data_IF_959612364877
#
_entry.id   IF_959612364877
#
_cell.length_a   1.000
_cell.length_b   1.000
_cell.length_c   1.000
_cell.angle_alpha   90.00
_cell.angle_beta   90.00
_cell.angle_gamma   90.00
#
_symmetry.space_group_name_H-M   'P 1'
#
loop_
_entity.id
_entity.type
_entity.pdbx_description
1 polymer ?
#
# COMPACT_ATOMS: atom_id res chain seq x y z
N UNK A 1 6.24 -7.15 45.66
CA UNK A 1 6.73 -6.51 47.03
C UNK A 1 5.95 -4.96 47.33
N UNK A 2 5.51 -5.44 48.20
CA UNK A 2 4.08 -4.35 48.88
C UNK A 2 5.29 -2.69 49.21
N UNK A 3 4.43 -1.53 48.88
CA UNK A 3 4.83 -0.54 49.80
C UNK A 3 3.60 -0.23 51.01
N UNK A 4 3.87 -0.65 51.92
CA UNK A 4 3.34 -0.39 53.09
C UNK A 4 2.60 1.24 53.21
N UNK A 5 1.42 0.21 53.87
CA UNK A 5 0.26 1.35 54.44
C UNK A 5 0.61 2.51 55.01
N UNK A 6 0.35 3.97 54.67
CA UNK A 6 0.24 5.17 55.83
C UNK A 6 -1.25 5.77 56.49
N UNK A 7 -0.88 5.82 57.49
CA UNK A 7 -2.01 5.77 58.35
C UNK A 7 -2.26 7.06 58.19
N UNK A 8 -3.26 7.31 58.13
CA UNK A 8 -4.32 8.80 58.32
C UNK A 8 -4.36 8.72 60.01
N UNK A 9 -4.22 10.44 59.99
CA UNK A 9 -4.23 10.80 61.31
C UNK A 9 -5.57 11.16 61.66
N UNK A 10 -6.52 10.95 62.32
CA UNK A 10 -8.47 10.99 63.26
C UNK A 10 -8.37 12.31 62.66
N UNK A 11 -9.93 12.41 62.53
CA UNK A 11 -10.56 13.60 61.97
C UNK A 11 -11.11 13.32 63.45
N UNK A 12 -10.65 14.55 64.53
CA UNK A 12 -11.76 15.00 65.49
C UNK A 12 -12.20 16.41 65.16
N UNK A 13 -13.54 16.76 64.70
CA UNK A 13 -14.09 18.37 65.06
C UNK A 13 -14.76 17.59 65.93
N UNK A 14 -14.39 18.47 67.15
CA UNK A 14 -14.99 19.05 68.38
C UNK A 14 -15.52 20.31 68.33
N UNK A 15 -16.44 20.65 67.73
CA UNK A 15 -17.79 21.11 67.81
C UNK A 15 -18.34 21.41 68.98
N UNK A 16 -17.68 22.40 70.20
CA UNK A 16 -18.33 22.21 71.59
C UNK A 16 -18.61 23.75 72.09
N UNK A 17 -19.38 24.04 71.11
CA UNK A 17 -20.71 25.64 72.12
C UNK A 17 -19.79 25.99 73.33
N UNK A 18 -19.36 27.61 73.29
CA UNK A 18 -19.23 27.85 74.11
C UNK A 18 -20.53 28.39 75.19
N UNK A 19 -20.21 28.51 76.15
CA UNK A 19 -20.89 28.58 77.16
C UNK A 19 -20.69 30.42 77.94
N UNK A 20 -20.92 31.00 76.67
CA UNK A 20 -21.18 32.40 76.71
C UNK A 20 -22.44 32.91 78.19
N UNK A 21 -21.41 32.74 79.41
CA UNK A 21 -21.81 33.18 80.76
C UNK A 21 -22.91 35.05 80.44
N UNK A 22 -24.22 34.52 80.76
CA UNK A 22 -24.94 35.72 80.50
C UNK A 22 -24.75 36.98 81.72
N UNK A 23 -23.78 37.33 80.60
CA UNK A 23 -23.60 39.07 82.12
C UNK A 23 -24.64 39.89 81.90
N UNK A 24 -25.97 39.24 83.14
CA UNK A 24 -26.98 40.33 82.82
C UNK A 24 -26.93 41.63 83.48
N UNK A 25 -27.33 42.76 82.63
CA UNK A 25 -27.45 43.83 82.89
C UNK A 25 -28.05 44.28 84.06
N UNK A 26 -28.16 44.01 84.98
CA UNK A 26 -28.73 44.69 86.51
C UNK A 26 -28.60 46.51 86.37
N UNK A 27 -29.33 47.23 85.96
CA UNK A 27 -29.48 48.38 86.13
C UNK A 27 -30.10 48.56 87.38
N UNK A 28 -29.42 48.88 88.17
CA UNK A 28 -29.45 49.50 89.77
C UNK A 28 -29.16 51.30 89.46
N UNK A 29 -30.56 51.54 90.00
CA UNK A 29 -30.78 53.41 89.90
C UNK A 29 -30.29 53.78 91.15
N UNK A 30 -29.15 54.42 91.62
CA UNK A 30 -28.72 54.79 92.91
C UNK A 30 -29.79 55.99 93.55
N UNK A 31 -30.53 55.46 94.62
CA UNK A 31 -31.25 56.46 95.17
C UNK A 31 -30.40 57.05 96.39
N UNK A 32 -30.28 58.48 96.09
CA UNK A 32 -29.60 59.24 96.66
C UNK A 32 -30.31 59.34 98.16
N UNK A 33 -29.70 58.86 99.14
CA UNK A 33 -30.34 59.23 100.73
C UNK A 33 -29.53 60.57 100.82
N UNK A 34 -30.36 61.88 100.55
CA UNK A 34 -29.76 63.31 100.65
C UNK A 34 -29.61 63.29 102.55
N UNK A 35 -28.71 63.66 103.09
CA UNK A 35 -28.48 63.63 104.51
C UNK A 35 -28.14 64.80 104.56
N UNK A 36 -28.40 65.79 104.56
CA UNK A 36 -28.19 67.43 104.74
C UNK A 36 -28.57 67.76 105.77
N UNK A 37 -28.22 68.03 107.07
CA UNK A 37 -28.57 68.81 108.20
C UNK A 37 -27.17 69.35 108.86
N UNK A 38 -27.45 70.83 108.29
CA UNK A 38 -26.43 71.69 108.75
C UNK A 38 -26.31 71.29 110.54
N UNK A 39 -25.49 71.93 111.00
CA UNK A 39 -25.22 73.10 111.68
C UNK A 39 -23.83 73.10 112.61
N UNK A 40 -23.14 74.46 112.05
CA UNK A 40 -21.74 75.29 112.53
C UNK A 40 -20.66 74.77 113.14
N UNK A 41 -19.76 74.43 112.97
CA UNK A 41 -18.64 75.71 113.41
C UNK A 41 -17.56 76.46 112.44
N UNK A 42 -18.34 77.73 112.88
CA UNK A 42 -17.06 78.82 111.72
C UNK A 42 -15.89 78.84 111.66
N UNK A 43 -15.12 79.18 110.89
CA UNK A 43 -14.10 79.57 110.37
C UNK A 43 -13.48 78.79 109.03
N UNK A 44 -13.53 78.59 108.41
CA UNK A 44 -12.86 77.95 107.04
C UNK A 44 -13.56 78.49 105.52
N UNK A 45 -14.30 79.47 105.23
CA UNK A 45 -15.53 78.75 104.02
C UNK A 45 -14.48 79.12 103.02
N UNK A 46 -13.44 79.93 102.68
CA UNK A 46 -12.99 80.56 101.23
C UNK A 46 -11.80 79.96 100.78
N UNK A 47 -11.40 78.84 101.21
CA UNK A 47 -10.21 77.71 100.57
C UNK A 47 -11.24 76.55 100.11
N UNK A 48 -12.45 76.40 100.94
CA UNK A 48 -13.45 75.05 100.67
C UNK A 48 -14.17 75.39 99.47
N UNK A 49 -14.51 76.33 98.94
CA UNK A 49 -15.62 76.64 97.84
C UNK A 49 -14.62 76.63 96.65
N UNK A 50 -13.37 77.00 96.82
CA UNK A 50 -12.21 76.81 95.32
C UNK A 50 -12.10 75.48 95.35
N UNK A 51 -11.88 74.72 96.25
CA UNK A 51 -11.39 73.68 96.16
C UNK A 51 -12.04 72.52 96.15
N UNK A 52 -13.54 72.94 96.18
CA UNK A 52 -15.15 72.28 95.76
C UNK A 52 -14.73 72.15 94.16
N UNK A 53 -15.09 73.36 93.76
CA UNK A 53 -15.10 73.72 92.50
C UNK A 53 -14.25 73.24 90.98
N UNK A 54 -12.52 73.08 91.93
CA UNK A 54 -11.64 72.30 91.11
C UNK A 54 -12.38 70.82 90.96
N UNK A 55 -12.75 70.31 92.38
CA UNK A 55 -12.95 69.01 92.55
C UNK A 55 -14.23 68.71 91.70
N UNK A 56 -15.09 69.29 91.32
CA UNK A 56 -16.11 69.41 90.44
C UNK A 56 -16.06 69.34 88.80
N UNK A 57 -15.49 69.95 88.67
CA UNK A 57 -14.22 70.45 87.36
C UNK A 57 -13.17 68.92 87.09
N UNK A 58 -12.78 68.35 88.02
CA UNK A 58 -12.39 67.09 87.83
C UNK A 58 -13.20 65.54 87.49
N UNK A 59 -13.79 65.87 88.30
CA UNK A 59 -15.26 64.94 88.00
C UNK A 59 -16.08 65.08 86.77
N UNK A 60 -16.15 65.66 86.46
CA UNK A 60 -16.67 66.06 84.86
C UNK A 60 -15.63 65.61 83.97
N UNK A 61 -14.56 65.61 84.52
CA UNK A 61 -13.40 65.72 83.33
C UNK A 61 -13.38 64.13 82.91
N UNK A 62 -13.22 63.62 84.05
CA UNK A 62 -13.35 62.23 83.95
C UNK A 62 -14.63 61.15 83.94
N UNK A 63 -15.57 62.11 83.91
CA UNK A 63 -16.85 61.50 83.54
C UNK A 63 -16.51 61.42 81.96
N UNK A 64 -16.46 62.57 81.29
CA UNK A 64 -16.32 62.89 80.09
C UNK A 64 -15.07 62.14 79.46
N UNK A 65 -14.09 61.68 79.96
CA UNK A 65 -12.97 60.72 79.57
C UNK A 65 -13.26 59.45 79.31
N UNK A 66 -14.27 59.08 80.39
CA UNK A 66 -14.88 57.53 80.46
C UNK A 66 -15.39 57.62 79.54
N UNK A 67 -16.28 59.03 79.31
CA UNK A 67 -17.40 58.47 77.97
C UNK A 67 -16.32 58.17 76.44
N UNK A 68 -15.85 59.12 76.60
CA UNK A 68 -14.63 59.15 75.58
C UNK A 68 -13.61 58.00 75.43
N UNK A 69 -13.29 57.69 76.28
CA UNK A 69 -13.14 55.79 76.67
C UNK A 69 -13.84 54.92 76.03
N UNK A 70 -14.72 54.56 76.79
CA UNK A 70 -16.26 54.08 76.35
C UNK A 70 -16.45 54.01 74.64
N UNK A 71 -17.20 55.13 74.29
CA UNK A 71 -17.06 55.59 72.71
C UNK A 71 -15.41 54.82 72.01
N UNK A 72 -14.32 55.13 72.27
CA UNK A 72 -13.49 54.74 71.46
C UNK A 72 -13.27 52.91 71.46
N UNK A 73 -13.62 52.44 72.66
CA UNK A 73 -13.82 51.20 72.82
C UNK A 73 -15.10 50.17 71.96
N UNK A 74 -15.60 51.15 71.60
CA UNK A 74 -17.10 50.58 70.98
C UNK A 74 -16.28 50.87 69.76
N UNK A 75 -16.02 52.08 69.37
CA UNK A 75 -15.55 51.79 67.76
C UNK A 75 -14.24 50.64 67.43
N UNK A 76 -13.61 50.12 67.92
CA UNK A 76 -12.48 49.54 68.45
C UNK A 76 -13.13 47.97 67.62
N UNK A 77 -14.34 47.63 68.74
CA UNK A 77 -14.70 46.52 69.06
C UNK A 77 -15.70 46.29 67.35
N UNK A 78 -15.91 46.97 67.24
CA UNK A 78 -17.33 47.20 65.65
C UNK A 78 -16.10 47.33 64.64
N UNK A 79 -14.85 47.79 64.42
CA UNK A 79 -13.96 47.93 63.80
C UNK A 79 -13.67 46.40 64.04
N UNK A 80 -13.13 45.27 64.71
CA UNK A 80 -12.90 43.83 64.91
C UNK A 80 -13.91 43.70 64.78
N UNK A 81 -15.36 43.37 64.76
CA UNK A 81 -16.68 42.44 64.34
C UNK A 81 -16.63 42.89 62.78
N UNK A 82 -16.12 43.74 62.33
CA UNK A 82 -16.08 44.00 60.67
C UNK A 82 -14.96 43.36 59.67
N UNK A 83 -13.74 43.44 60.50
CA UNK A 83 -12.78 42.87 59.90
C UNK A 83 -12.85 41.24 60.38
N UNK A 84 -13.34 40.62 61.62
CA UNK A 84 -13.19 39.17 61.63
C UNK A 84 -14.67 38.74 60.56
N UNK A 85 -15.57 39.32 60.18
CA UNK A 85 -16.82 39.09 59.37
C UNK A 85 -15.86 39.39 57.76
N UNK A 86 -14.87 40.11 57.34
CA UNK A 86 -14.45 40.24 56.48
C UNK A 86 -13.44 39.28 56.03
N UNK A 87 -12.64 38.90 57.27
CA UNK A 87 -11.56 37.41 57.67
C UNK A 87 -12.62 36.26 56.47
N UNK A 88 -13.63 35.78 57.48
CA UNK A 88 -14.41 34.92 57.32
C UNK A 88 -15.17 35.05 55.77
N UNK A 89 -15.93 36.02 55.30
CA UNK A 89 -15.61 36.11 53.83
C UNK A 89 -14.98 35.71 52.91
N UNK A 90 -13.77 36.30 53.19
CA UNK A 90 -12.79 36.09 52.43
C UNK A 90 -12.17 34.34 52.50
N UNK A 91 -12.25 34.07 53.26
CA UNK A 91 -12.00 31.90 53.66
C UNK A 91 -13.17 31.34 53.18
N UNK A 92 -14.28 31.97 52.90
CA UNK A 92 -15.33 31.43 52.30
C UNK A 92 -15.34 31.07 50.24
N UNK A 93 -14.76 32.37 50.25
CA UNK A 93 -14.56 32.49 48.74
C UNK A 93 -13.39 31.73 48.41
N UNK A 94 -12.04 31.52 49.25
CA UNK A 94 -10.63 30.86 48.91
C UNK A 94 -11.20 29.57 49.12
N UNK A 95 -12.17 28.94 49.86
CA UNK A 95 -12.46 27.72 49.93
C UNK A 95 -13.51 27.04 48.63
N UNK A 96 -14.28 28.44 48.12
CA UNK A 96 -15.02 28.16 46.69
C UNK A 96 -13.76 28.06 45.68
N UNK A 97 -13.15 29.08 45.37
CA UNK A 97 -11.67 29.04 44.48
C UNK A 97 -11.34 27.68 44.76
N UNK A 98 -10.81 26.89 45.49
CA UNK A 98 -10.15 25.98 45.48
C UNK A 98 -10.83 24.66 45.64
N UNK A 99 -12.41 24.94 45.81
CA UNK A 99 -13.27 23.51 45.36
C UNK A 99 -13.21 23.68 43.79
N UNK A 100 -13.73 24.64 43.18
CA UNK A 100 -13.70 24.52 41.93
C UNK A 100 -12.22 24.33 41.02
N UNK A 101 -11.38 24.87 41.27
CA UNK A 101 -10.03 24.36 41.09
C UNK A 101 -9.38 22.64 40.85
N UNK A 102 -9.89 22.68 41.79
CA UNK A 102 -9.92 20.62 42.60
C UNK A 102 -10.87 20.55 41.20
N UNK A 103 -11.54 20.83 41.22
CA UNK A 103 -13.64 20.45 40.13
C UNK A 103 -12.30 19.94 38.56
N UNK A 104 -12.09 20.84 38.34
CA UNK A 104 -11.47 21.38 37.09
C UNK A 104 -10.11 21.00 36.54
N UNK A 105 -9.35 20.45 38.10
CA UNK A 105 -8.01 19.54 37.35
C UNK A 105 -8.97 18.08 37.11
N UNK A 106 -10.05 17.19 37.69
CA UNK A 106 -10.15 16.03 37.82
C UNK A 106 -11.08 15.92 36.33
N UNK A 107 -11.54 17.05 36.08
CA UNK A 107 -12.27 17.15 34.74
C UNK A 107 -11.33 16.91 33.94
N UNK A 108 -10.46 17.60 33.67
CA UNK A 108 -9.28 17.89 32.79
C UNK A 108 -8.09 16.65 32.95
N UNK A 109 -8.00 16.37 34.09
CA UNK A 109 -7.36 14.41 34.05
C UNK A 109 -8.08 13.71 33.69
N UNK A 110 -9.36 13.53 33.82
CA UNK A 110 -10.15 12.64 32.87
C UNK A 110 -10.55 12.66 31.36
N UNK A 111 -10.61 13.77 30.83
CA UNK A 111 -10.66 14.34 29.90
C UNK A 111 -9.34 13.56 29.13
N UNK A 112 -8.23 14.01 29.66
CA UNK A 112 -7.16 13.83 29.21
C UNK A 112 -6.37 12.04 28.78
N UNK A 113 -6.91 11.22 30.21
CA UNK A 113 -6.63 9.71 30.61
C UNK A 113 -8.04 9.08 28.82
N UNK A 114 -9.05 9.85 28.74
CA UNK A 114 -10.32 9.55 28.24
C UNK A 114 -9.35 9.84 26.43
N UNK A 115 -8.67 10.55 26.09
CA UNK A 115 -8.03 10.89 25.25
C UNK A 115 -7.13 9.74 24.70
N UNK A 116 -6.33 9.84 25.84
CA UNK A 116 -5.05 8.92 25.71
C UNK A 116 -5.51 7.40 25.57
N UNK A 117 -6.32 6.75 26.31
CA UNK A 117 -7.00 5.35 25.96
C UNK A 117 -7.71 5.10 24.60
N UNK A 118 -8.54 6.29 24.28
CA UNK A 118 -8.78 5.95 22.71
C UNK A 118 -7.89 6.39 21.93
N UNK A 119 -6.74 7.29 21.72
CA UNK A 119 -5.76 7.03 20.84
C UNK A 119 -4.94 5.66 20.49
N UNK A 120 -4.64 4.85 22.39
CA UNK A 120 -4.31 3.68 22.76
C UNK A 120 -5.09 2.66 21.66
N UNK A 121 -6.29 2.80 21.35
CA UNK A 121 -6.92 1.85 21.25
C UNK A 121 -7.31 1.82 19.38
N UNK A 122 -7.22 3.31 19.04
CA UNK A 122 -7.25 3.32 17.29
C UNK A 122 -5.55 3.38 17.01
N UNK A 123 -4.66 3.09 18.13
CA UNK A 123 -3.41 3.11 17.73
C UNK A 123 -3.38 1.82 17.02
N UNK A 124 -3.91 0.47 18.06
CA UNK A 124 -3.72 -1.17 18.18
C UNK A 124 -4.61 -1.48 16.71
N UNK A 125 -6.16 -0.84 16.67
CA UNK A 125 -6.66 -1.32 15.51
C UNK A 125 -6.17 -1.06 13.83
N UNK A 126 -5.87 0.29 14.04
CA UNK A 126 -4.92 0.54 12.64
C UNK A 126 -3.66 -0.92 12.58
N UNK A 127 -3.12 -1.03 13.76
CA UNK A 127 -1.81 -1.83 13.92
C UNK A 127 -2.47 -3.44 13.59
N UNK A 128 -3.53 -4.06 13.88
CA UNK A 128 -4.18 -4.74 13.79
C UNK A 128 -4.71 -4.64 12.04
N UNK A 129 -5.75 -4.19 11.13
CA UNK A 129 -5.43 -3.49 10.24
C UNK A 129 -4.36 -3.59 9.25
N UNK A 130 -3.42 -3.15 9.36
CA UNK A 130 -2.05 -2.71 8.70
C UNK A 130 -1.21 -4.70 8.52
N UNK A 131 -1.15 -5.22 9.98
CA UNK A 131 -0.76 -6.58 9.65
C UNK A 131 -1.80 -7.94 9.03
N UNK A 132 -3.22 -7.41 8.47
CA UNK A 132 -3.86 -8.27 7.87
C UNK A 132 -4.10 -7.88 6.07
N UNK A 133 -3.61 -6.48 6.33
CA UNK A 133 -3.29 -6.14 4.34
C UNK A 133 -2.06 -6.93 4.20
N UNK A 134 -1.19 -6.63 5.24
CA UNK A 134 0.27 -7.29 4.87
C UNK A 134 0.27 -9.12 4.96
N UNK A 135 -0.19 -9.49 5.52
CA UNK A 135 -0.54 -10.61 5.42
C UNK A 135 -0.91 -10.49 4.06
N UNK A 136 -2.35 -10.54 3.49
CA UNK A 136 -2.96 -10.33 2.39
C UNK A 136 -2.32 -9.98 1.30
N UNK A 137 -1.11 -8.98 1.65
CA UNK A 137 -0.37 -8.83 0.30
C UNK A 137 1.14 -9.92 -0.14
N UNK A 138 1.33 -10.39 1.09
CA UNK A 138 1.99 -11.39 0.91
C UNK A 138 1.87 -12.48 0.12
N UNK A 139 0.28 -12.91 0.52
CA UNK A 139 -0.37 -14.10 -0.34
C UNK A 139 -0.58 -13.88 -1.47
N UNK A 140 -0.97 -12.50 -2.11
CA UNK A 140 -1.14 -12.18 -3.63
C UNK A 140 0.46 -12.38 -4.25
N UNK A 141 1.14 -11.56 -3.75
CA UNK A 141 2.63 -11.75 -3.77
C UNK A 141 3.04 -13.03 -4.07
N UNK A 142 2.81 -14.23 -3.45
CA UNK A 142 3.32 -15.62 -3.44
C UNK A 142 2.20 -16.29 -4.32
N UNK A 143 1.09 -15.85 -4.80
CA UNK A 143 0.29 -16.36 -5.74
C UNK A 143 0.82 -15.74 -7.51
N UNK A 144 1.24 -14.58 -7.00
CA UNK A 144 1.76 -13.96 -8.52
C UNK A 144 2.90 -14.84 -8.82
N UNK A 145 3.93 -14.71 -8.30
CA UNK A 145 4.76 -15.75 -8.49
C UNK A 145 4.52 -16.63 -8.87
N UNK A 146 3.66 -17.54 -7.49
CA UNK A 146 3.24 -19.56 -8.51
C UNK A 146 2.60 -19.05 -9.92
N UNK A 147 2.07 -18.16 -10.43
CA UNK A 147 1.78 -17.82 -11.38
C UNK A 147 2.58 -17.71 -12.78
N UNK A 148 3.17 -16.65 -12.82
CA UNK A 148 4.37 -16.42 -13.59
C UNK A 148 5.54 -17.77 -13.94
N UNK A 149 5.71 -18.25 -12.36
CA UNK A 149 6.57 -19.97 -12.79
C UNK A 149 5.62 -21.06 -13.71
N UNK A 150 4.27 -20.70 -13.25
CA UNK A 150 3.40 -21.83 -14.46
C UNK A 150 2.95 -21.15 -15.30
N UNK A 151 3.11 -20.00 -15.60
CA UNK A 151 2.94 -19.67 -17.22
C UNK A 151 4.33 -19.31 -17.77
N UNK A 152 5.93 -19.80 -17.30
CA UNK A 152 6.67 -19.76 -17.68
C UNK A 152 7.23 -21.73 -18.23
N UNK A 153 6.56 -22.70 -17.30
CA UNK A 153 6.39 -23.82 -17.34
C UNK A 153 5.95 -24.09 -18.61
N UNK A 154 4.50 -23.27 -18.62
CA UNK A 154 3.58 -23.89 -19.56
C UNK A 154 3.99 -23.50 -21.06
N UNK A 155 5.03 -22.07 -21.05
CA UNK A 155 5.71 -21.63 -22.24
C UNK A 155 7.13 -22.60 -22.61
N UNK A 156 7.27 -23.32 -21.77
CA UNK A 156 8.63 -24.71 -21.74
C UNK A 156 7.86 -25.61 -22.42
N UNK A 157 6.20 -26.14 -21.91
CA UNK A 157 6.13 -27.45 -22.31
C UNK A 157 5.54 -26.89 -24.21
N UNK A 158 5.16 -25.72 -24.01
CA UNK A 158 4.81 -25.79 -25.51
C UNK A 158 5.56 -25.74 -26.62
N UNK A 159 7.11 -26.02 -26.18
CA UNK A 159 8.12 -25.99 -27.45
C UNK A 159 7.89 -27.21 -27.96
N UNK A 160 7.48 -28.30 -27.36
CA UNK A 160 7.58 -30.12 -27.95
C UNK A 160 6.30 -29.94 -27.94
N UNK A 161 5.53 -30.04 -29.52
CA UNK A 161 3.71 -29.43 -29.74
C UNK A 161 3.60 -31.45 -30.51
N UNK A 162 5.14 -31.88 -30.56
CA UNK A 162 4.63 -33.04 -31.95
C UNK A 162 3.86 -34.08 -31.41
N UNK A 163 2.19 -34.39 -31.69
CA UNK A 163 1.49 -35.41 -31.78
C UNK A 163 1.26 -36.63 -32.73
N UNK A 164 1.57 -37.57 -32.33
CA UNK A 164 1.64 -38.93 -33.21
C UNK A 164 -0.23 -38.60 -33.69
N UNK A 165 -0.59 -39.57 -34.79
CA UNK A 165 -1.82 -39.72 -35.65
C UNK A 165 -2.31 -40.31 -34.12
N UNK A 166 -2.47 -41.37 -33.57
CA UNK A 166 -3.06 -42.42 -32.70
C UNK A 166 -3.58 -41.47 -31.51
N UNK A 167 -2.82 -40.59 -31.22
CA UNK A 167 -3.06 -39.48 -29.81
C UNK A 167 -3.89 -38.55 -30.17
N UNK A 168 -4.00 -37.69 -31.61
CA UNK A 168 -4.91 -36.52 -32.13
C UNK A 168 -6.09 -37.48 -32.24
N UNK A 169 -6.23 -38.62 -32.76
CA UNK A 169 -7.35 -39.60 -32.98
C UNK A 169 -8.22 -39.59 -31.42
N UNK A 170 -7.48 -39.81 -30.04
CA UNK A 170 -7.52 -39.70 -28.84
C UNK A 170 -8.20 -38.49 -28.17
N UNK A 171 -7.42 -37.69 -28.55
CA UNK A 171 -7.62 -36.30 -28.00
C UNK A 171 -8.77 -35.55 -28.72
N UNK A 172 -8.77 -35.81 -30.09
CA UNK A 172 -9.91 -35.56 -30.69
C UNK A 172 -11.23 -34.98 -30.59
N UNK A 173 -11.54 -36.40 -29.99
CA UNK A 173 -12.66 -36.53 -29.19
C UNK A 173 -13.21 -36.02 -27.69
N UNK A 174 -12.30 -35.28 -27.25
CA UNK A 174 -12.50 -34.70 -25.93
C UNK A 174 -13.22 -33.27 -25.81
N UNK A 175 -13.95 -32.87 -24.85
CA UNK A 175 -14.13 -31.44 -25.09
C UNK A 175 -13.28 -30.66 -24.84
N UNK A 176 -12.74 -29.32 -25.06
CA UNK A 176 -11.44 -28.40 -25.01
C UNK A 176 -12.09 -28.29 -23.75
N UNK A 177 -13.00 -27.98 -23.07
CA UNK A 177 -12.89 -27.60 -21.51
C UNK A 177 -12.40 -28.55 -20.48
N UNK A 178 -12.03 -29.58 -21.02
CA UNK A 178 -11.35 -31.13 -21.05
C UNK A 178 -10.08 -31.31 -20.63
N UNK A 179 -9.40 -30.75 -21.96
CA UNK A 179 -7.84 -30.68 -22.63
C UNK A 179 -7.19 -29.81 -21.59
N UNK A 180 -6.26 -30.72 -21.08
CA UNK A 180 -4.72 -29.10 -20.61
C UNK A 180 -4.46 -28.75 -21.80
N UNK A 181 -4.42 -27.33 -21.71
CA UNK A 181 -4.00 -26.23 -22.69
C UNK A 181 -2.74 -26.70 -23.35
N UNK A 182 -1.73 -27.63 -22.90
CA UNK A 182 -1.01 -28.36 -23.60
C UNK A 182 -0.97 -29.17 -24.78
N UNK A 183 -2.30 -29.91 -24.15
CA UNK A 183 -3.11 -30.86 -24.94
C UNK A 183 -4.08 -30.21 -26.51
N UNK A 184 -4.82 -29.23 -26.01
CA UNK A 184 -5.53 -28.50 -26.83
C UNK A 184 -4.62 -27.78 -27.55
N UNK A 185 -3.72 -27.25 -27.12
CA UNK A 185 -2.57 -26.67 -28.76
C UNK A 185 -1.84 -27.65 -29.51
N UNK A 186 -2.05 -28.72 -28.53
CA UNK A 186 -1.17 -29.65 -29.34
C UNK A 186 -1.90 -30.36 -30.81
N UNK A 187 -3.25 -30.73 -30.21
CA UNK A 187 -4.26 -31.25 -31.44
C UNK A 187 -4.24 -30.10 -32.53
N UNK A 188 -4.88 -28.45 -31.94
CA UNK A 188 -5.12 -27.54 -32.83
C UNK A 188 -3.63 -27.74 -33.95
N UNK A 189 -2.33 -27.32 -33.23
CA UNK A 189 -0.88 -27.56 -33.92
C UNK A 189 -1.23 -28.51 -35.40
N UNK A 190 -1.47 -29.71 -34.60
CA UNK A 190 -1.33 -31.34 -35.13
C UNK A 190 -1.93 -31.09 -36.69
N UNK A 191 -3.75 -29.97 -36.57
CA UNK A 191 -4.36 -30.04 -37.59
C UNK A 191 -3.73 -29.20 -38.55
N UNK A 192 -3.10 -28.21 -38.08
CA UNK A 192 -2.02 -27.39 -39.44
C UNK A 192 -1.79 -28.01 -40.09
N UNK A 193 -0.70 -28.41 -38.78
CA UNK A 193 0.98 -28.83 -39.55
C UNK A 193 0.94 -30.64 -40.22
N UNK A 194 -0.06 -31.22 -40.04
CA UNK A 194 0.12 -32.46 -40.53
C UNK A 194 0.07 -32.21 -42.07
N UNK A 195 -1.22 -31.71 -42.87
CA UNK A 195 -1.16 -31.40 -43.98
C UNK A 195 -0.55 -30.61 -44.37
N UNK A 196 0.27 -29.47 -44.30
CA UNK A 196 1.26 -29.13 -45.15
C UNK A 196 2.65 -29.85 -44.78
N UNK A 197 3.02 -31.02 -43.90
CA UNK A 197 3.89 -32.03 -44.10
C UNK A 197 3.87 -32.93 -45.11
N UNK A 198 2.17 -33.24 -45.27
CA UNK A 198 2.12 -33.84 -46.73
C UNK A 198 2.21 -33.24 -47.84
N UNK A 199 1.71 -32.40 -48.04
CA UNK A 199 2.06 -31.08 -48.90
C UNK A 199 3.39 -31.40 -49.19
N UNK A 200 4.19 -31.19 -48.78
CA UNK A 200 6.03 -30.84 -49.03
C UNK A 200 6.08 -32.31 -49.07
N UNK A 201 6.06 -32.96 -48.69
CA UNK A 201 6.73 -34.56 -48.82
C UNK A 201 5.89 -34.89 -50.29
N UNK A 202 4.58 -34.69 -51.07
CA UNK A 202 4.08 -34.73 -52.32
C UNK A 202 4.85 -33.84 -52.86
N UNK A 203 5.33 -32.75 -52.66
CA UNK A 203 5.95 -31.73 -53.43
C UNK A 203 7.45 -32.25 -53.73
N UNK A 204 8.33 -33.03 -52.76
CA UNK A 204 9.49 -33.47 -52.63
C UNK A 204 9.54 -35.03 -53.53
N UNK A 205 8.47 -35.55 -53.36
CA UNK A 205 8.25 -36.63 -54.73
C UNK A 205 8.16 -36.21 -56.07
N UNK A 206 7.53 -34.77 -56.11
CA UNK A 206 7.28 -34.88 -57.87
C UNK A 206 8.14 -34.07 -57.81
N UNK A 207 9.00 -33.64 -57.21
CA UNK A 207 10.76 -32.42 -57.63
C UNK A 207 11.53 -33.59 -58.04
N UNK A 208 11.47 -35.03 -56.93
CA UNK A 208 12.50 -35.75 -57.55
C UNK A 208 12.27 -36.77 -58.68
N UNK A 209 10.92 -36.92 -59.10
CA UNK A 209 10.42 -37.36 -60.51
C UNK A 209 10.39 -36.66 -61.96
N UNK A 210 10.43 -35.69 -61.44
CA UNK A 210 10.51 -34.11 -62.73
C UNK A 210 12.02 -34.05 -62.84
N UNK A 211 13.13 -34.89 -62.15
CA UNK A 211 14.75 -34.86 -62.21
C UNK A 211 15.07 -35.58 -62.68
N UNK A 212 14.37 -37.23 -62.28
CA UNK A 212 14.70 -38.12 -62.82
C UNK A 212 14.52 -38.35 -64.38
N UNK A 213 13.25 -37.90 -64.70
CA UNK A 213 12.82 -37.48 -65.81
C UNK A 213 13.50 -36.66 -67.03
N UNK A 214 13.88 -35.59 -66.15
CA UNK A 214 14.53 -34.52 -66.68
C UNK A 214 16.29 -35.08 -67.13
N UNK A 215 16.51 -35.47 -66.67
CA UNK A 215 18.00 -36.87 -66.38
C UNK A 215 17.83 -38.05 -67.83
N UNK A 216 16.80 -38.90 -67.91
CA UNK A 216 16.07 -39.54 -68.60
C UNK A 216 16.29 -38.73 -70.08
N UNK A 217 15.11 -37.74 -69.89
CA UNK A 217 15.40 -37.03 -71.34
C UNK A 217 16.78 -36.63 -71.86
N UNK A 218 17.81 -36.13 -70.86
CA UNK A 218 18.93 -35.55 -71.19
C UNK A 218 19.94 -36.63 -71.80
N UNK A 219 19.70 -37.67 -71.05
CA UNK A 219 20.76 -38.83 -71.76
C UNK A 219 19.80 -39.64 -73.27
N UNK A 220 19.08 -39.53 -73.57
CA UNK A 220 18.12 -39.47 -74.56
C UNK A 220 18.39 -38.89 -75.81
N UNK A 221 18.58 -37.50 -75.37
CA UNK A 221 18.96 -36.78 -76.71
C UNK A 221 20.59 -36.69 -76.54
N UNK A 222 21.43 -37.06 -75.49
CA UNK A 222 22.78 -37.33 -76.01
C UNK A 222 22.78 -38.62 -76.90
N UNK A 223 21.75 -39.55 -76.78
CA UNK A 223 22.05 -41.14 -77.19
C UNK A 223 21.72 -40.74 -79.18
N UNK A 224 20.81 -39.80 -79.02
CA UNK A 224 19.90 -39.85 -80.66
C UNK A 224 20.94 -38.69 -81.04
N UNK A 225 21.48 -37.66 -80.27
CA UNK A 225 22.38 -37.01 -81.21
C UNK A 225 24.10 -37.86 -81.47
N UNK A 226 24.21 -38.72 -80.96
CA UNK A 226 25.45 -39.66 -81.08
C UNK A 226 25.33 -40.30 -82.43
N UNK A 227 24.26 -41.35 -82.65
CA UNK A 227 23.44 -41.88 -83.65
C UNK A 227 23.12 -40.98 -85.11
N UNK A 228 22.34 -40.04 -85.21
CA UNK A 228 22.49 -39.08 -85.56
C UNK A 228 23.76 -38.67 -86.42
N UNK A 229 24.89 -38.28 -85.49
CA UNK A 229 26.36 -38.04 -85.61
C UNK A 229 26.91 -39.48 -87.07
N UNK A 230 26.53 -40.83 -86.08
CA UNK A 230 27.17 -41.49 -86.93
C UNK A 230 26.31 -42.07 -88.10
N UNK A 231 25.43 -41.71 -88.72
CA UNK A 231 24.72 -41.96 -89.49
C UNK A 231 24.57 -40.94 -90.62
N UNK A 232 25.17 -39.50 -90.08
CA UNK A 232 25.55 -38.39 -91.02
C UNK A 232 27.03 -39.21 -91.82
N UNK A 233 27.81 -39.13 -90.41
CA UNK A 233 29.26 -39.95 -91.18
C UNK A 233 29.43 -40.93 -92.29
N UNK A 234 28.22 -42.07 -91.86
CA UNK A 234 27.96 -43.45 -92.88
C UNK A 234 27.06 -42.81 -94.23
N UNK A 235 26.28 -41.56 -94.49
CA UNK A 235 26.19 -41.10 -95.09
C UNK A 235 27.53 -40.61 -96.11
N UNK A 236 28.05 -39.82 -95.46
CA UNK A 236 28.82 -38.91 -95.97
C UNK A 236 29.97 -40.04 -96.94
N UNK A 237 30.46 -41.15 -96.15
CA UNK A 237 31.61 -42.36 -96.84
C UNK A 237 30.68 -43.05 -97.90
N UNK A 238 29.05 -43.53 -97.90
CA UNK A 238 28.46 -44.30 -99.27
C UNK A 238 28.28 -43.46 -100.03
N UNK A 239 28.41 -41.70 -99.50
CA UNK A 239 28.62 -41.13 -100.90
C UNK A 239 29.70 -40.85 -101.48
N UNK A 240 30.34 -40.91 -100.76
CA UNK A 240 32.18 -41.09 -101.49
C UNK A 240 32.14 -42.36 -102.31
N UNK A 241 31.92 -43.63 -101.77
CA UNK A 241 32.04 -44.57 -102.52
C UNK A 241 30.67 -44.92 -103.41
N UNK A 242 29.63 -43.97 -103.85
CA UNK A 242 28.97 -44.22 -104.46
C UNK A 242 29.52 -43.03 -106.05
N UNK A 243 30.42 -42.30 -105.51
CA UNK A 243 30.76 -41.49 -106.87
C UNK A 243 32.04 -41.86 -107.42
N UNK A 244 32.69 -42.66 -106.40
CA UNK A 244 34.35 -43.95 -106.87
C UNK A 244 33.34 -44.91 -107.88
N UNK A 245 32.41 -45.47 -107.29
CA UNK A 245 31.56 -46.80 -108.28
C UNK A 245 31.00 -46.25 -109.59
N UNK A 246 30.88 -44.61 -109.77
CA UNK A 246 30.30 -44.30 -110.38
C UNK A 246 31.28 -43.83 -111.56
N UNK A 247 32.25 -43.35 -111.51
CA UNK A 247 33.61 -43.29 -112.26
C UNK A 247 34.02 -44.59 -113.15
N UNK A 248 34.58 -45.98 -111.85
CA UNK A 248 35.14 -46.89 -112.51
C UNK A 248 33.93 -47.60 -113.28
N UNK A 249 32.38 -47.22 -112.87
CA UNK A 249 31.82 -47.86 -114.01
C UNK A 249 31.58 -47.17 -115.32
N UNK A 250 32.07 -45.54 -115.26
CA UNK A 250 32.35 -44.43 -116.62
C UNK A 250 33.51 -45.68 -117.22
N UNK A 251 34.49 -45.85 -116.51
CA UNK A 251 35.79 -46.30 -117.09
C UNK A 251 35.23 -47.44 -117.55
N UNK A 252 35.02 -48.27 -116.98
CA UNK A 252 34.70 -49.56 -117.69
C UNK A 252 33.66 -49.66 -119.01
N UNK A 253 32.89 -48.88 -118.75
CA UNK A 253 32.03 -48.14 -119.80
C UNK A 253 32.73 -48.04 -121.37
N UNK A 254 33.75 -47.05 -121.05
CA UNK A 254 34.98 -46.42 -121.81
C UNK A 254 35.27 -47.81 -122.49
N UNK A 255 36.23 -48.51 -121.52
CA UNK A 255 37.04 -49.88 -121.90
C UNK A 255 35.99 -50.60 -122.96
N UNK A 256 34.98 -51.08 -122.28
CA UNK A 256 33.86 -52.04 -123.01
C UNK A 256 33.93 -51.58 -125.05
N UNK A 257 33.36 -49.96 -124.99
CA UNK A 257 32.99 -49.20 -126.46
C UNK A 257 34.22 -49.09 -126.93
N UNK A 258 35.65 -49.33 -126.08
CA UNK A 258 36.58 -49.29 -127.09
C UNK A 258 36.98 -50.41 -127.56
N UNK A 259 37.17 -51.67 -126.55
CA UNK A 259 37.26 -53.03 -126.98
C UNK A 259 35.85 -53.77 -128.07
N UNK A 260 35.08 -52.71 -128.21
CA UNK A 260 34.03 -53.41 -129.19
C UNK A 260 34.35 -52.26 -130.55
N UNK A 261 34.98 -51.54 -130.32
CA UNK A 261 35.44 -50.73 -131.65
C UNK A 261 36.39 -51.48 -131.96
N UNK A 262 37.39 -52.18 -131.44
CA UNK A 262 38.37 -52.73 -131.43
C UNK A 262 38.25 -54.16 -132.92
N UNK A 263 36.68 -55.01 -131.88
CA UNK A 263 36.37 -56.18 -132.25
C UNK A 263 35.37 -55.56 -133.72
N UNK A 264 35.02 -55.04 -133.93
CA UNK A 264 33.87 -54.42 -135.12
C UNK A 264 34.62 -54.35 -136.26
N UNK A 265 35.70 -53.18 -136.15
CA UNK A 265 36.95 -53.01 -137.04
C UNK A 265 38.29 -54.34 -137.13
N UNK A 266 37.82 -55.18 -136.23
CA UNK A 266 39.20 -56.35 -136.97
C UNK A 266 39.08 -57.05 -137.89
N UNK A 267 37.61 -57.00 -138.60
CA UNK A 267 37.30 -57.21 -139.67
C UNK A 267 37.67 -56.61 -141.00
N UNK A 268 38.38 -54.98 -140.58
CA UNK A 268 38.94 -54.58 -141.94
C UNK A 268 40.12 -54.25 -142.00
N UNK A 269 40.70 -55.11 -140.73
CA UNK A 269 42.26 -55.11 -140.55
C UNK A 269 43.02 -56.70 -141.45
N UNK A 270 42.27 -57.63 -142.02
CA UNK A 270 42.74 -58.80 -142.45
C UNK A 270 42.48 -58.51 -144.04
N UNK A 271 43.97 -57.39 -144.80
CA UNK A 271 43.63 -57.77 -146.16
C UNK A 271 45.19 -56.88 -146.25
#
# INVERSE_FOLDING_TARGET
MPPKKQKNPSVNISSSLEESEELSLETTVPTEDISSSDERDRTGTQKVTRQLIERKELLHNLQLLKIEMSQKNLIIDNMKVDHLTKTEELEERLNVALHQKQVLALRLDSQLQLTQDESRKQQALRKQEMDVILLRQKQLEETNRQLCDKAGDLRRSLRDLELTEDKYKELRDIPEERLSITEYVAVCFYEVVSPLKAQLSDLHVKRNSLTDDLETHRTQIKSLMKSYEEERRARSELEIRNQRLTLELADTKRLIQEGDFKRDNYSNIKR
#
